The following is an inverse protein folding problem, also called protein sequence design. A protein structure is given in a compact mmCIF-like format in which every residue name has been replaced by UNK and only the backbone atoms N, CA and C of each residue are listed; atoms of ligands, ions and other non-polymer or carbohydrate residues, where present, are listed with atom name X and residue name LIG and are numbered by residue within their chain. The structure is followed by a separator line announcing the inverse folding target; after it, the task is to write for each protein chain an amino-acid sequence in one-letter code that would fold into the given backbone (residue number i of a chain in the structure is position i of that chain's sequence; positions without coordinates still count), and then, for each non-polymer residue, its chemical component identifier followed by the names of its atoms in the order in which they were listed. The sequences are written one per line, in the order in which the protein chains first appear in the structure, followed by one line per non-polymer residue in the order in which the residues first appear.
data_IF_054711425065
#
_entry.id   IF_054711425065
#
_cell.length_a   1.000
_cell.length_b   1.000
_cell.length_c   1.000
_cell.angle_alpha   90.00
_cell.angle_beta   90.00
_cell.angle_gamma   90.00
#
_symmetry.space_group_name_H-M   'P 1'
#
loop_
_entity.id
_entity.type
_entity.pdbx_description
1 polymer ?
#
# COMPACT_ATOMS: atom_id res chain seq x y z
N UNK A 1 -1.33 -13.31 -15.73
CA UNK A 1 -0.61 -12.46 -14.53
C UNK A 1 -0.66 -13.32 -13.55
N UNK A 2 0.76 -13.81 -12.48
CA UNK A 2 0.65 -14.69 -11.81
C UNK A 2 -0.08 -14.15 -10.32
N UNK A 3 0.15 -13.06 -10.24
CA UNK A 3 -0.60 -12.33 -8.92
C UNK A 3 0.48 -12.76 -8.06
N UNK A 4 1.99 -13.59 -8.10
CA UNK A 4 2.77 -13.64 -6.93
C UNK A 4 3.52 -12.27 -6.24
N UNK A 5 4.10 -13.07 -5.24
CA UNK A 5 4.75 -11.80 -4.53
C UNK A 5 6.15 -11.98 -5.58
N UNK A 6 6.81 -10.61 -5.06
CA UNK A 6 8.12 -10.79 -5.99
C UNK A 6 9.21 -12.01 -4.96
N UNK A 7 8.93 -11.69 -3.70
CA UNK A 7 9.50 -12.73 -2.68
C UNK A 7 9.41 -14.27 -4.07
N UNK A 8 8.80 -14.63 -3.83
CA UNK A 8 7.85 -15.76 -4.41
C UNK A 8 8.38 -16.01 -6.04
N UNK A 9 8.17 -15.08 -7.49
CA UNK A 9 9.02 -14.82 -8.06
C UNK A 9 10.43 -15.12 -8.53
N UNK A 10 11.13 -14.59 -7.31
CA UNK A 10 12.39 -14.90 -7.12
C UNK A 10 13.00 -16.09 -6.38
N UNK A 11 11.64 -17.18 -5.75
CA UNK A 11 12.22 -18.40 -5.52
C UNK A 11 11.61 -19.26 -6.48
N UNK A 12 11.09 -18.83 -7.52
CA UNK A 12 10.90 -19.96 -8.68
C UNK A 12 11.47 -20.19 -9.69
N UNK A 13 12.35 -18.79 -9.97
CA UNK A 13 12.99 -18.65 -11.14
C UNK A 13 14.64 -18.67 -10.64
N UNK A 14 14.51 -18.49 -9.36
CA UNK A 14 16.85 -18.35 -8.91
C UNK A 14 16.88 -19.96 -8.25
N UNK A 15 17.69 -20.62 -9.44
CA UNK A 15 18.20 -22.08 -8.64
C UNK A 15 19.17 -21.65 -7.46
N UNK A 16 19.27 -22.51 -6.04
CA UNK A 16 19.91 -21.57 -4.69
C UNK A 16 19.45 -20.12 -4.38
N UNK A 17 18.68 -20.03 -4.27
CA UNK A 17 18.42 -18.68 -4.25
C UNK A 17 18.99 -17.90 -2.95
N UNK A 18 19.72 -16.68 -3.29
CA UNK A 18 20.28 -16.60 -1.83
C UNK A 18 19.06 -15.73 -0.80
N UNK A 19 19.68 -15.63 0.23
CA UNK A 19 18.79 -14.51 1.25
C UNK A 19 17.82 -13.89 1.11
N UNK A 20 16.90 -13.25 0.51
CA UNK A 20 15.75 -12.51 0.24
C UNK A 20 15.65 -11.53 1.34
N UNK A 21 15.76 -10.02 1.28
CA UNK A 21 15.34 -9.35 1.58
C UNK A 21 14.35 -8.52 1.20
N UNK A 22 13.79 -7.58 1.98
CA UNK A 22 12.67 -6.45 1.17
C UNK A 22 12.79 -5.47 1.89
N UNK A 23 13.13 -4.00 1.07
CA UNK A 23 13.22 -2.99 1.96
C UNK A 23 11.76 -1.88 1.86
N UNK A 24 11.11 -1.62 2.53
CA UNK A 24 9.99 -0.80 2.49
C UNK A 24 9.90 0.21 3.50
N UNK A 25 8.59 1.32 3.35
CA UNK A 25 8.85 1.97 4.53
C UNK A 25 8.96 3.78 3.88
N UNK A 26 8.38 4.30 4.49
CA UNK A 26 7.91 6.22 4.28
C UNK A 26 9.54 6.95 3.83
N UNK A 27 9.67 6.25 2.56
CA UNK A 27 10.95 7.06 1.96
C UNK A 27 10.75 7.46 0.94
N UNK A 28 10.51 8.83 0.39
CA UNK A 28 10.84 9.52 -1.02
C UNK A 28 11.99 9.92 -1.51
N UNK A 29 11.84 8.98 -2.17
CA UNK A 29 13.63 8.83 -2.96
C UNK A 29 14.47 10.31 -2.91
N UNK A 30 14.08 11.15 -3.41
CA UNK A 30 14.49 12.17 -3.24
C UNK A 30 14.77 12.85 -1.76
N UNK A 31 14.24 12.58 -0.37
CA UNK A 31 14.67 13.16 0.96
C UNK A 31 15.75 12.59 1.14
N UNK A 32 15.81 10.91 0.51
CA UNK A 32 16.98 10.15 1.37
C UNK A 32 17.65 10.28 0.91
N UNK A 33 18.10 11.09 -0.65
CA UNK A 33 19.20 11.66 -1.22
C UNK A 33 20.04 12.87 -0.83
N UNK A 34 18.29 13.73 0.06
CA UNK A 34 18.84 14.87 0.78
C UNK A 34 19.56 14.50 1.79
N UNK A 35 19.80 13.19 2.62
CA UNK A 35 20.12 12.89 3.17
C UNK A 35 19.21 13.36 5.28
N UNK A 36 18.00 13.41 4.52
CA UNK A 36 16.58 13.71 5.28
C UNK A 36 16.42 12.68 6.22
N UNK A 37 16.09 13.36 7.73
CA UNK A 37 16.01 11.56 9.12
C UNK A 37 14.72 11.09 7.71
N UNK A 38 14.82 9.62 7.85
CA UNK A 38 13.94 8.72 7.12
C UNK A 38 13.86 7.42 8.08
N UNK A 39 12.85 6.42 7.91
CA UNK A 39 12.93 5.21 8.30
C UNK A 39 12.44 3.99 7.05
N UNK A 40 12.88 2.99 7.18
CA UNK A 40 12.02 1.51 6.64
C UNK A 40 12.35 0.36 8.03
N UNK A 41 11.76 -0.23 6.91
CA UNK A 41 11.74 -2.04 7.47
C UNK A 41 12.62 -2.46 6.46
N UNK A 42 13.20 -3.26 6.85
CA UNK A 42 13.95 -4.16 6.20
C UNK A 42 13.41 -5.95 6.65
N UNK A 43 12.68 -6.35 5.71
CA UNK A 43 11.75 -7.86 6.24
C UNK A 43 12.88 -8.82 5.52
N UNK A 44 13.42 -9.82 6.11
CA UNK A 44 14.09 -10.90 6.12
C UNK A 44 14.22 -12.14 6.86
N UNK A 45 13.62 -13.38 6.44
CA UNK A 45 13.38 -14.22 6.98
C UNK A 45 14.55 -15.00 7.70
N UNK A 46 16.01 -14.98 6.82
CA UNK A 46 17.00 -15.17 8.10
C UNK A 46 17.39 -13.99 9.14
N UNK A 47 17.66 -14.10 10.27
CA UNK A 47 17.99 -13.38 11.12
C UNK A 47 19.47 -13.11 11.21
N UNK A 48 20.38 -13.98 10.54
CA UNK A 48 21.92 -13.60 10.02
C UNK A 48 22.22 -12.36 9.18
N UNK A 49 21.47 -12.43 7.85
CA UNK A 49 21.60 -12.09 7.02
C UNK A 49 20.22 -10.41 6.97
N UNK A 50 19.38 -10.75 7.74
CA UNK A 50 18.83 -9.59 8.00
C UNK A 50 19.66 -8.69 8.77
N UNK A 51 20.42 -9.39 10.09
CA UNK A 51 21.01 -8.42 10.91
C UNK A 51 22.43 -7.55 9.87
N UNK A 52 23.18 -8.19 9.18
CA UNK A 52 23.88 -8.00 8.15
C UNK A 52 23.50 -6.87 7.17
N UNK A 53 22.03 -7.05 6.77
CA UNK A 53 21.57 -5.93 5.58
C UNK A 53 21.28 -5.05 6.66
N UNK A 54 21.02 -4.97 7.81
CA UNK A 54 20.19 -3.86 8.91
C UNK A 54 21.88 -3.22 8.97
N UNK A 55 22.66 -3.70 9.07
CA UNK A 55 24.05 -3.15 9.10
C UNK A 55 24.58 -2.04 8.46
N UNK A 56 24.06 -3.10 6.70
CA UNK A 56 24.48 -2.08 5.40
C UNK A 56 23.65 -1.13 5.59
N UNK A 57 22.66 -0.77 5.66
CA UNK A 57 21.62 0.44 5.19
C UNK A 57 21.63 1.27 6.16
N UNK A 58 21.76 0.85 7.42
CA UNK A 58 21.36 1.86 8.63
C UNK A 58 22.31 2.39 8.88
N UNK A 59 21.85 3.74 9.10
CA UNK A 59 22.88 5.29 9.59
C UNK A 59 21.80 5.74 10.17
N UNK A 60 22.48 6.97 10.93
CA UNK A 60 21.93 7.91 11.59
C UNK A 60 20.71 8.94 11.33
N UNK A 61 20.92 8.73 10.07
CA UNK A 61 19.86 9.40 9.50
C UNK A 61 18.73 8.81 8.89
N UNK A 62 19.75 7.10 8.27
CA UNK A 62 18.53 6.52 7.90
C UNK A 62 18.03 5.14 8.49
N UNK A 63 17.57 5.78 9.20
CA UNK A 63 17.14 4.32 10.97
C UNK A 63 16.11 2.95 10.08
N UNK A 64 16.65 1.67 10.03
CA UNK A 64 16.23 0.15 9.60
C UNK A 64 15.84 -0.09 10.33
N UNK A 65 14.50 -0.64 10.65
CA UNK A 65 14.20 -1.57 11.82
C UNK A 65 13.48 -2.93 11.04
N UNK A 66 14.22 -3.97 11.34
CA UNK A 66 13.69 -5.51 11.44
C UNK A 66 12.72 -6.39 11.24
N UNK A 67 12.25 -6.84 10.36
CA UNK A 67 11.04 -7.90 10.50
C UNK A 67 11.04 -9.22 9.93
N UNK A 68 10.62 -10.26 10.18
CA UNK A 68 10.68 -11.74 9.35
C UNK A 68 9.21 -11.29 8.58
N UNK A 69 8.52 -10.89 8.19
CA UNK A 69 6.85 -10.86 7.60
C UNK A 69 7.59 -10.16 6.36
N UNK A 70 7.93 -11.04 5.08
CA UNK A 70 8.32 -11.21 3.46
C UNK A 70 6.83 -10.15 3.11
N UNK A 71 5.87 -11.02 3.40
CA UNK A 71 4.28 -10.73 2.96
C UNK A 71 3.63 -9.92 3.12
N UNK A 72 3.17 -9.20 4.50
CA UNK A 72 3.01 -8.03 4.66
C UNK A 72 3.92 -6.48 4.31
N UNK A 73 4.94 -6.78 4.32
CA UNK A 73 5.84 -5.76 4.06
C UNK A 73 5.62 -5.57 2.46
N UNK A 74 5.63 -6.47 1.49
CA UNK A 74 5.02 -6.28 -0.13
C UNK A 74 4.41 -6.02 -0.05
N UNK A 75 2.98 -6.33 0.13
CA UNK A 75 1.81 -6.21 0.33
C UNK A 75 1.31 -4.68 0.72
N UNK A 76 1.88 -3.97 1.79
CA UNK A 76 1.81 -2.59 2.32
C UNK A 76 2.41 -1.65 1.31
N UNK A 77 3.67 -2.07 0.98
CA UNK A 77 3.92 -1.07 -0.19
C UNK A 77 3.28 -1.49 -1.58
N UNK A 78 1.90 -2.08 -1.86
CA UNK A 78 1.71 -2.30 -3.21
C UNK A 78 0.13 -1.47 -2.85
N UNK A 79 -0.82 -2.09 -1.55
CA UNK A 79 -1.72 -1.38 -1.50
C UNK A 79 -1.65 0.02 -1.01
N UNK A 80 -0.83 0.61 -0.53
CA UNK A 80 -0.56 2.34 -0.08
C UNK A 80 -1.02 2.93 -1.16
N UNK A 81 -0.32 2.23 -2.35
CA UNK A 81 -0.44 3.04 -3.90
C UNK A 81 -1.72 3.12 -4.41
N UNK A 82 -2.75 2.49 -3.91
CA UNK A 82 -4.13 2.31 -4.79
C UNK A 82 -4.69 3.26 -3.47
N UNK A 83 -4.52 3.60 -2.44
CA UNK A 83 -5.23 4.53 -1.29
C UNK A 83 -5.09 5.14 -1.45
N UNK A 84 -3.79 5.91 -1.48
CA UNK A 84 -3.33 6.91 -2.14
C UNK A 84 -3.83 8.16 -3.54
N UNK A 85 -4.30 6.86 -4.12
CA UNK A 85 -5.14 7.38 -5.73
C UNK A 85 -6.59 8.12 -4.89
N UNK A 86 -6.82 7.06 -4.08
CA UNK A 86 -7.94 7.32 -3.56
C UNK A 86 -7.95 8.89 -2.80
N UNK A 87 -6.92 8.77 -2.24
CA UNK A 87 -6.83 10.12 -1.13
C UNK A 87 -6.93 11.70 -1.79
N UNK A 88 -5.64 11.24 -3.16
CA UNK A 88 -5.64 12.43 -3.53
C UNK A 88 -7.02 12.88 -4.47
N UNK A 89 -8.05 11.59 -4.76
CA UNK A 89 -9.56 11.54 -5.79
C UNK A 89 -10.29 12.24 -4.64
N UNK A 90 -10.15 12.06 -3.22
CA UNK A 90 -10.94 13.13 -2.21
C UNK A 90 -10.08 14.30 -2.28
N UNK A 91 -8.96 14.55 -2.35
CA UNK A 91 -8.62 16.17 -2.24
C UNK A 91 -9.22 16.89 -3.83
N UNK A 92 -8.98 16.59 -5.01
CA UNK A 92 -8.98 16.76 -6.08
C UNK A 92 -10.85 17.09 -5.70
N UNK A 93 -11.75 16.39 -5.35
CA UNK A 93 -13.06 16.54 -5.07
C UNK A 93 -13.53 17.46 -4.05
N UNK A 94 -12.12 17.83 -3.16
CA UNK A 94 -12.10 18.87 -2.38
C UNK A 94 -13.81 18.59 -0.71
N UNK A 95 -12.95 17.05 -0.73
CA UNK A 95 -14.09 16.17 0.42
C UNK A 95 -13.46 16.85 1.53
N UNK A 96 -12.22 17.93 1.71
CA UNK A 96 -11.73 17.86 3.22
C UNK A 96 -10.94 16.88 4.18
N UNK A 97 -10.38 17.28 4.90
CA UNK A 97 -9.33 16.33 5.45
C UNK A 97 -10.17 15.63 6.89
N UNK A 98 -11.09 15.79 7.10
CA UNK A 98 -12.20 14.61 7.63
C UNK A 98 -11.89 13.32 7.01
N UNK A 99 -12.46 13.53 5.45
CA UNK A 99 -13.16 12.23 4.47
C UNK A 99 -11.57 11.82 4.52
N UNK A 100 -10.27 12.35 3.90
CA UNK A 100 -8.99 12.05 3.79
C UNK A 100 -8.35 11.20 4.90
N UNK A 101 -8.66 11.49 6.51
CA UNK A 101 -7.83 10.97 7.15
C UNK A 101 -8.91 9.53 7.95
N UNK A 102 -10.64 9.63 7.01
CA UNK A 102 -11.34 8.38 7.15
C UNK A 102 -10.66 7.35 6.40
N UNK A 103 -10.61 7.56 5.17
CA UNK A 103 -9.60 7.00 3.87
C UNK A 103 -8.61 6.39 4.27
N UNK A 104 -7.90 7.47 5.30
CA UNK A 104 -6.53 6.56 5.43
C UNK A 104 -6.59 5.46 6.30
N UNK A 105 -7.52 5.52 7.68
CA UNK A 105 -7.65 4.62 8.59
C UNK A 105 -8.57 3.61 8.08
N UNK A 106 -9.49 3.74 6.99
CA UNK A 106 -10.09 2.72 6.34
C UNK A 106 -9.39 1.87 5.69
N UNK A 107 -8.60 2.58 4.52
CA UNK A 107 -7.36 2.17 3.74
C UNK A 107 -6.22 0.81 4.92
N UNK A 108 -6.16 1.57 5.69
CA UNK A 108 -5.40 0.50 6.56
C UNK A 108 -5.78 -0.64 7.36
N UNK A 109 -7.52 -0.94 7.55
CA UNK A 109 -8.06 -1.36 7.42
C UNK A 109 -8.22 -2.57 6.83
N UNK A 110 -8.57 -2.47 5.15
CA UNK A 110 -8.42 -3.13 4.08
C UNK A 110 -7.11 -4.02 3.65
N UNK A 111 -6.10 -3.26 3.75
CA UNK A 111 -4.63 -2.99 3.32
C UNK A 111 -4.20 -4.72 4.86
N UNK A 112 -4.58 -4.25 6.04
CA UNK A 112 -4.91 -5.37 7.22
C UNK A 112 -5.42 -6.58 6.69
N UNK A 113 -6.69 -6.70 6.34
CA UNK A 113 -7.92 -7.58 6.26
C UNK A 113 -7.13 -8.06 4.73
N UNK A 114 -6.45 -7.85 3.72
CA UNK A 114 -6.31 -8.62 2.42
C UNK A 114 -4.65 -9.08 2.89
N UNK A 115 -3.52 -8.21 3.73
CA UNK A 115 -2.58 -8.70 3.97
C UNK A 115 -2.35 -9.99 5.13
N UNK A 116 -3.43 -10.03 6.08
CA UNK A 116 -3.47 -10.71 6.39
C UNK A 116 -3.95 -12.28 6.07
N UNK A 117 -4.94 -12.58 5.12
CA UNK A 117 -5.72 -13.48 4.74
C UNK A 117 -4.49 -14.24 3.86
N UNK A 118 -3.81 -13.40 3.14
CA UNK A 118 -2.26 -13.64 2.59
C UNK A 118 -1.03 -14.14 3.22
N UNK A 119 -1.02 -14.26 4.74
CA UNK A 119 0.05 -14.85 5.35
C UNK A 119 0.82 -13.64 6.11
N UNK A 120 0.22 -12.52 5.98
CA UNK A 120 1.42 -11.48 6.47
C UNK A 120 0.69 -10.82 8.20
N UNK A 121 1.60 -10.41 8.70
CA UNK A 121 1.34 -10.21 10.23
C UNK A 121 0.40 -8.49 10.21
N UNK A 122 -0.49 -8.60 11.10
CA UNK A 122 -1.61 -7.27 11.25
C UNK A 122 -0.51 -6.28 11.76
N UNK A 123 0.36 -6.40 12.87
CA UNK A 123 1.79 -5.13 13.20
C UNK A 123 1.76 -4.78 12.03
N UNK A 124 2.67 -5.58 11.09
CA UNK A 124 3.47 -5.01 10.01
C UNK A 124 1.96 -3.97 9.14
N UNK A 125 1.29 -3.86 9.17
CA UNK A 125 0.33 -2.92 8.04
C UNK A 125 0.05 -1.74 9.59
N UNK A 126 0.32 -2.04 10.87
CA UNK A 126 -0.09 -0.87 11.69
C UNK A 126 1.69 0.01 11.68
N UNK A 127 2.98 -0.85 11.45
CA UNK A 127 4.12 0.00 11.26
C UNK A 127 4.14 0.48 9.88
N UNK A 128 6.08 0.76 9.76
CA UNK A 128 6.49 1.64 8.89
C UNK A 128 5.73 1.64 7.45
N UNK A 129 6.02 0.02 7.25
CA UNK A 129 5.76 -0.66 5.61
C UNK A 129 4.24 -0.18 5.63
N UNK A 130 3.53 -0.21 6.64
CA UNK A 130 1.43 0.19 6.45
C UNK A 130 1.56 1.16 6.79
N UNK A 131 1.15 1.75 7.58
CA UNK A 131 -0.10 3.23 7.98
C UNK A 131 1.16 4.19 7.74
N UNK A 132 2.74 4.10 7.14
CA UNK A 132 3.60 5.08 8.14
C UNK A 132 4.06 5.68 6.70
N UNK A 133 4.19 4.79 6.00
CA UNK A 133 4.64 4.47 4.05
C UNK A 133 2.73 5.19 3.46
N UNK A 134 1.78 4.76 4.29
CA UNK A 134 0.70 4.65 3.58
C UNK A 134 0.28 6.87 3.74
N UNK A 135 0.49 6.92 4.86
CA UNK A 135 0.43 8.35 5.43
C UNK A 135 1.17 9.22 4.71
N UNK A 136 2.53 8.92 4.41
CA UNK A 136 3.45 9.66 3.36
C UNK A 136 3.20 9.71 2.15
N UNK A 137 2.19 8.31 1.34
CA UNK A 137 2.06 8.89 0.20
C UNK A 137 0.86 8.68 -0.18
N UNK A 138 -0.19 8.86 1.00
CA UNK A 138 -1.23 9.62 0.79
C UNK A 138 -1.48 11.32 1.06
N UNK A 139 -0.29 11.24 1.58
CA UNK A 139 -0.69 13.29 2.15
C UNK A 139 0.47 14.02 1.62
N UNK A 140 1.33 13.32 0.57
CA UNK A 140 2.82 14.00 0.47
C UNK A 140 2.77 14.46 -1.08
N UNK A 141 3.01 15.68 -1.43
CA UNK A 141 3.14 16.13 -2.60
C UNK A 141 3.88 15.45 -3.79
N UNK A 142 5.01 15.26 -3.10
CA UNK A 142 5.98 13.75 -4.19
C UNK A 142 5.09 12.83 -4.43
N UNK A 143 3.99 12.84 -4.15
CA UNK A 143 3.37 11.05 -4.37
C UNK A 143 2.93 11.06 -5.88
N UNK A 144 3.37 10.45 -6.79
CA UNK A 144 2.72 10.21 -8.30
C UNK A 144 1.35 9.62 -8.22
N UNK A 145 0.82 8.39 -7.27
CA UNK A 145 0.07 8.23 -6.89
C UNK A 145 -1.15 9.05 -6.71
N UNK A 146 -1.09 10.00 -5.54
CA UNK A 146 -1.67 11.05 -4.49
C UNK A 146 -2.21 11.83 -5.78
N UNK A 147 -1.32 12.28 -6.64
CA UNK A 147 -1.21 13.61 -7.60
C UNK A 147 -2.39 12.88 -8.68
N UNK A 148 -2.54 11.49 -9.12
CA UNK A 148 -3.03 11.06 -10.28
C UNK A 148 -4.41 11.08 -9.52
N UNK A 149 -4.75 10.68 -8.80
CA UNK A 149 -6.09 11.20 -7.75
C UNK A 149 -6.56 12.37 -7.40
N UNK A 150 -5.58 13.06 -7.65
CA UNK A 150 -6.30 14.52 -7.33
C UNK A 150 -6.61 15.18 -9.01
N UNK A 151 -6.12 14.55 -9.48
CA UNK A 151 -6.54 15.53 -11.50
C UNK A 151 -7.81 15.04 -11.85
N UNK A 152 -7.48 13.50 -11.13
CA UNK A 152 -8.92 12.40 -11.87
C UNK A 152 -9.83 12.82 -10.96
N UNK A 153 -9.65 13.41 -9.38
CA UNK A 153 -10.56 14.19 -8.46
C UNK A 153 -11.57 15.58 -9.05
N UNK A 154 -10.23 16.19 -9.72
CA UNK A 154 -10.75 17.69 -10.53
C UNK A 154 -11.43 17.47 -11.61
N UNK A 155 -11.91 15.68 -12.06
CA UNK A 155 -12.40 15.73 -13.52
C UNK A 155 -11.73 15.22 -14.26
N UNK A 156 -10.15 15.66 -14.83
CA UNK A 156 -9.47 14.95 -15.75
C UNK A 156 -9.66 13.95 -16.47
N UNK A 157 -9.07 13.01 -17.52
CA UNK A 157 -9.81 11.74 -17.83
C UNK A 157 -7.94 11.27 -17.31
N UNK A 158 -8.21 9.62 -17.50
CA UNK A 158 -6.95 8.82 -16.74
C UNK A 158 -6.33 9.29 -17.60
N UNK A 159 -6.14 9.13 -19.16
CA UNK A 159 -5.43 9.83 -20.30
C UNK A 159 -5.10 11.00 -20.39
N UNK A 160 -5.45 11.98 -20.02
CA UNK A 160 -5.06 13.25 -19.48
C UNK A 160 -4.01 13.48 -18.33
N UNK A 161 -4.09 12.37 -17.44
CA UNK A 161 -3.10 12.28 -16.67
C UNK A 161 -2.07 11.94 -16.95
N UNK A 162 -2.05 10.61 -17.41
CA UNK A 162 -0.86 9.89 -17.98
C UNK A 162 0.18 10.70 -18.93
N UNK A 163 1.66 11.08 -18.21
CA UNK A 163 2.29 12.00 -19.23
C UNK A 163 2.58 10.97 -20.57
N UNK A 164 3.28 11.30 -21.80
CA UNK A 164 3.16 11.09 -22.68
C UNK A 164 4.63 10.94 -23.01
N UNK A 165 4.63 9.73 -22.85
CA UNK A 165 5.86 8.66 -22.80
C UNK A 165 6.32 8.52 -21.07
N UNK A 166 5.92 8.93 -20.40
CA UNK A 166 6.19 8.99 -18.98
C UNK A 166 5.67 7.76 -18.38
N UNK A 167 6.69 7.36 -17.21
CA UNK A 167 6.14 6.31 -16.17
C UNK A 167 4.95 6.25 -15.29
N UNK A 168 3.94 5.32 -15.56
CA UNK A 168 2.93 5.50 -14.88
C UNK A 168 2.85 5.10 -13.67
N UNK A 169 1.93 5.92 -12.82
CA UNK A 169 1.85 5.84 -11.43
C UNK A 169 1.79 4.52 -11.05
N UNK A 170 2.36 3.36 -10.14
CA UNK A 170 2.43 2.28 -9.92
C UNK A 170 1.13 1.39 -9.53
N UNK A 171 0.00 2.17 -8.35
CA UNK A 171 -0.98 2.26 -8.59
C UNK A 171 -2.16 1.73 -9.58
N UNK A 172 -1.80 2.56 -10.50
CA UNK A 172 -3.00 2.03 -11.31
C UNK A 172 -2.48 0.39 -11.92
N UNK A 173 -1.74 0.23 -12.26
CA UNK A 173 -1.48 -1.40 -12.06
C UNK A 173 -1.90 -2.03 -11.20
N UNK A 174 -1.47 -1.70 -9.91
CA UNK A 174 -1.55 -2.37 -8.32
C UNK A 174 -3.33 -2.63 -7.96
N UNK A 175 -4.00 -1.99 -8.58
CA UNK A 175 -5.41 -1.36 -8.76
C UNK A 175 -5.66 -3.32 -9.57
N UNK A 176 -5.40 -3.56 -10.46
CA UNK A 176 -5.99 -4.56 -11.33
C UNK A 176 -5.68 -5.83 -10.32
N UNK A 177 -4.45 -5.95 -9.93
CA UNK A 177 -3.51 -6.91 -9.01
C UNK A 177 -4.31 -7.02 -7.90
N UNK A 178 -4.72 -6.17 -6.81
CA UNK A 178 -5.37 -6.23 -5.72
C UNK A 178 -6.44 -6.95 -6.11
N UNK A 179 -7.37 -5.80 -6.70
CA UNK A 179 -8.73 -6.39 -7.03
C UNK A 179 -9.03 -8.07 -7.28
N UNK A 180 -7.92 -8.40 -8.34
CA UNK A 180 -8.05 -9.98 -8.64
C UNK A 180 -7.33 -10.60 -6.75
N UNK A 181 -6.71 -10.31 -6.24
CA UNK A 181 -6.44 -10.56 -5.26
C UNK A 181 -7.21 -10.83 -4.26
N UNK A 182 -8.14 -9.63 -3.57
CA UNK A 182 -9.45 -9.74 -3.29
C UNK A 182 -10.42 -10.78 -3.81
N UNK A 183 -10.29 -10.85 -5.18
CA UNK A 183 -11.47 -11.80 -5.24
C UNK A 183 -11.19 -13.38 -4.76
N UNK A 184 -9.64 -13.50 -5.68
CA UNK A 184 -9.39 -14.77 -4.82
C UNK A 184 -9.39 -15.16 -3.39
N UNK A 185 -9.17 -14.09 -2.75
CA UNK A 185 -8.86 -14.41 -1.26
C UNK A 185 -10.60 -14.13 -0.25
N UNK A 186 -11.97 -13.60 -1.03
CA UNK A 186 -12.50 -13.32 -0.98
C UNK A 186 -13.10 -12.37 0.20
N UNK A 187 -12.14 -11.26 0.08
CA UNK A 187 -11.66 -10.19 1.05
C UNK A 187 -12.27 -8.74 0.56
N UNK A 188 -13.51 -8.57 1.40
CA UNK A 188 -13.86 -7.09 0.89
C UNK A 188 -12.91 -5.64 0.82
N UNK A 189 -12.42 -5.14 -0.21
CA UNK A 189 -11.66 -3.54 -0.55
C UNK A 189 -12.40 -2.94 -0.74
N UNK A 190 -13.19 -2.24 -0.23
CA UNK A 190 -14.45 -1.02 -0.76
C UNK A 190 -13.89 0.12 -1.31
N UNK A 191 -12.41 0.18 -0.57
CA UNK A 191 -11.79 1.37 -1.23
C UNK A 191 -11.24 1.48 -2.41
N UNK A 192 -10.54 0.25 -2.12
CA UNK A 192 -8.81 -0.31 -3.66
C UNK A 192 -10.30 -0.76 -4.86
N UNK A 193 -11.39 -1.52 -4.49
CA UNK A 193 -12.20 -1.71 -5.63
C UNK A 193 -13.26 -0.32 -6.21
N UNK A 194 -13.42 0.78 -5.36
CA UNK A 194 -13.59 1.83 -6.16
C UNK A 194 -12.68 2.89 -6.76
N UNK A 195 -11.63 2.58 -6.26
CA UNK A 195 -10.24 2.96 -7.56
C UNK A 195 -10.35 2.15 -8.74
N UNK A 196 -10.16 0.85 -8.22
CA UNK A 196 -10.08 0.10 -9.72
C UNK A 196 -11.29 0.38 -10.65
N UNK A 197 -12.84 0.55 -10.28
CA UNK A 197 -13.95 0.76 -11.11
C UNK A 197 -13.80 2.43 -11.63
N UNK A 198 -12.55 3.35 -11.27
CA UNK A 198 -12.75 4.69 -11.73
C UNK A 198 -12.01 4.48 -12.96
N UNK A 199 -10.07 3.94 -12.26
CA UNK A 199 -8.81 3.93 -13.34
C UNK A 199 -9.61 2.58 -14.62
N UNK A 200 -10.16 1.73 -14.46
CA UNK A 200 -10.75 0.60 -15.61
C UNK A 200 -11.77 0.12 -15.39
N UNK A 201 -13.08 1.11 -15.72
CA UNK A 201 -14.44 0.41 -15.32
C UNK A 201 -15.26 1.56 -16.09
N UNK A 202 -14.43 2.69 -16.03
CA UNK A 202 -14.86 4.18 -16.55
C UNK A 202 -15.89 4.98 -15.18
N UNK A 203 -16.19 4.38 -14.05
CA UNK A 203 -16.79 4.51 -13.18
C UNK A 203 -16.23 6.33 -12.89
N UNK A 204 -17.56 7.29 -12.91
CA UNK A 204 -16.98 8.65 -11.96
C UNK A 204 -16.38 8.42 -10.46
N UNK A 205 -15.72 9.33 -10.62
CA UNK A 205 -15.11 9.67 -8.72
C UNK A 205 -16.57 9.81 -8.35
N UNK A 206 -17.79 10.67 -8.78
CA UNK A 206 -19.00 10.77 -8.23
C UNK A 206 -19.36 9.57 -7.53
N UNK A 207 -19.64 9.09 -8.39
CA UNK A 207 -20.67 7.44 -8.24
C UNK A 207 -19.79 6.61 -7.53
N UNK A 208 -18.49 6.50 -7.69
CA UNK A 208 -17.71 5.58 -6.63
C UNK A 208 -17.52 6.25 -5.56
N UNK A 209 -17.81 7.45 -4.90
CA UNK A 209 -18.11 7.98 -3.90
C UNK A 209 -19.66 7.48 -3.34
N UNK A 210 -20.18 8.11 -4.10
CA UNK A 210 -21.49 7.47 -3.80
C UNK A 210 -21.93 6.20 -3.10
N UNK A 211 -21.21 5.16 -3.78
CA UNK A 211 -21.64 3.84 -3.97
C UNK A 211 -20.87 3.11 -2.50
N UNK A 212 -19.53 4.25 -2.38
CA UNK A 212 -19.43 4.25 -0.85
C UNK A 212 -19.76 4.30 0.44
N UNK A 213 -20.48 5.67 -0.14
CA UNK A 213 -21.27 6.57 1.49
C UNK A 213 -22.86 5.97 1.65
N UNK A 214 -22.88 5.01 0.73
CA UNK A 214 -24.30 4.25 0.46
C UNK A 214 -24.49 2.62 1.25
N UNK A 215 -23.06 2.08 1.42
CA UNK A 215 -22.84 0.74 2.31
C UNK A 215 -23.25 0.94 3.23
N UNK A 216 -24.26 -0.50 4.11
CA UNK A 216 -24.54 -0.51 5.05
C UNK A 216 -23.25 0.37 6.33
N UNK A 217 -23.77 0.68 7.57
CA UNK A 217 -22.90 1.26 8.64
C UNK A 217 -22.13 0.23 9.27
N UNK A 218 -20.75 -0.50 8.80
CA UNK A 218 -20.37 -1.90 9.27
C UNK A 218 -19.77 -1.19 11.01
N UNK A 219 -19.95 -1.83 11.78
CA UNK A 219 -19.03 -1.91 13.24
C UNK A 219 -17.95 -1.38 12.95
N UNK A 220 -17.24 -0.74 13.50
CA UNK A 220 -15.52 -0.60 13.45
C UNK A 220 -15.31 -1.46 14.30
N UNK A 221 -14.73 -2.63 13.66
CA UNK A 221 -14.06 -4.12 13.91
C UNK A 221 -12.67 -3.11 13.36
N UNK A 222 -11.88 -2.75 14.42
CA UNK A 222 -10.60 -2.71 14.07
C UNK A 222 -10.48 -4.15 14.49
N UNK A 223 -9.55 -5.50 13.17
CA UNK A 223 -9.31 -6.51 13.64
C UNK A 223 -8.29 -6.46 14.93
N UNK A 224 -8.77 -7.12 15.81
CA UNK A 224 -8.21 -8.15 17.05
C UNK A 224 -7.89 -8.92 16.87
N UNK A 225 -7.04 -9.69 16.64
CA UNK A 225 -5.99 -11.20 16.82
C UNK A 225 -7.09 -11.40 17.64
N UNK A 226 -7.52 -13.00 17.02
CA UNK A 226 -8.63 -13.89 18.40
C UNK A 226 -7.37 -13.84 19.39
N UNK A 227 -6.40 -13.47 20.72
CA UNK A 227 -5.92 -13.70 21.16
C UNK A 227 -5.65 -15.68 21.96
N UNK A 228 -7.06 -15.77 21.32
CA UNK A 228 -7.39 -17.50 21.92
C UNK A 228 -7.06 -18.63 20.68
N UNK A 229 -6.31 -18.18 19.46
CA UNK A 229 -5.92 -19.06 18.09
C UNK A 229 -4.26 -18.50 18.12
N UNK A 230 -3.83 -18.18 18.99
CA UNK A 230 -2.19 -18.05 18.66
C UNK A 230 -1.79 -19.22 19.62
N UNK A 231 -0.94 -20.31 18.56
CA UNK A 231 0.27 -21.12 19.28
C UNK A 231 0.89 -20.58 20.26
N UNK A 232 1.57 -21.06 21.41
CA UNK A 232 1.83 -21.51 22.22
C UNK A 232 3.85 -20.91 21.93
#
# INVERSE_FOLDING_TARGET
HSLALMSEIFAEELDNLPKLAVLSGPTFAREVALDLPSAAVLACADETAGSLLQKCFHSDRFRIYRSTDLVGVQLGGSIKNVIAIASGIADGMQLGLNARAALICRGVAEMSRLGTAMGGSAETFMGMSGIGDLVLTATGNLSRNHNLGEKLGQGFSLEDCLPSGGEVAEGVRNAVSIQELAERHKIEMPICNAVYQVLHQGVSCTQALQKLLERDRPDEEMYVPDLATMPD
#
